data_IF_717063135490
#
_entry.id   IF_717063135490
#
_cell.length_a   1.000
_cell.length_b   1.000
_cell.length_c   1.000
_cell.angle_alpha   90.00
_cell.angle_beta   90.00
_cell.angle_gamma   90.00
#
_symmetry.space_group_name_H-M   'P 1'
#
loop_
_entity.id
_entity.type
_entity.pdbx_description
1 polymer ?
#
# COMPACT_ATOMS: atom_id res chain seq x y z
N UNK A 1 -4.78 -59.22 -3.40
CA UNK A 1 -3.82 -58.86 -3.11
C UNK A 1 -3.18 -57.82 -4.12
N UNK A 2 -3.50 -57.36 -5.45
CA UNK A 2 -2.84 -56.82 -6.54
C UNK A 2 -3.25 -55.39 -6.52
N UNK A 3 -4.47 -54.90 -6.23
CA UNK A 3 -4.73 -53.36 -5.86
C UNK A 3 -3.94 -52.91 -4.96
N UNK A 4 -3.68 -53.51 -3.59
CA UNK A 4 -2.98 -52.85 -2.83
C UNK A 4 -1.51 -52.30 -2.92
N UNK A 5 -0.64 -53.12 -4.07
CA UNK A 5 0.66 -53.09 -4.57
C UNK A 5 0.59 -51.68 -5.76
N UNK A 6 -0.60 -51.94 -6.19
CA UNK A 6 -0.89 -50.76 -7.54
C UNK A 6 -0.58 -49.45 -7.25
N UNK A 7 -1.51 -48.99 -5.82
CA UNK A 7 -2.12 -48.09 -5.43
C UNK A 7 -0.66 -47.39 -4.60
N UNK A 8 -0.04 -48.30 -4.15
CA UNK A 8 1.13 -47.95 -3.15
C UNK A 8 2.32 -47.07 -4.12
N UNK A 9 2.80 -48.43 -5.19
CA UNK A 9 3.47 -47.29 -6.43
C UNK A 9 3.03 -46.14 -7.18
N UNK A 10 1.72 -46.22 -6.93
CA UNK A 10 1.35 -44.79 -8.23
C UNK A 10 2.03 -43.58 -7.08
N UNK A 11 1.50 -44.01 -5.78
CA UNK A 11 1.94 -42.71 -4.70
C UNK A 11 3.40 -42.50 -4.40
N UNK A 12 4.57 -43.41 -4.53
CA UNK A 12 5.56 -43.05 -3.98
C UNK A 12 6.14 -42.68 -5.72
N UNK A 13 5.62 -42.34 -6.41
CA UNK A 13 6.18 -42.04 -7.78
C UNK A 13 5.55 -40.66 -7.57
N UNK A 14 3.78 -40.39 -7.88
CA UNK A 14 3.18 -39.53 -8.15
C UNK A 14 3.73 -37.96 -6.68
N UNK A 15 3.88 -38.69 -5.52
CA UNK A 15 4.21 -37.65 -4.27
C UNK A 15 5.40 -36.90 -5.14
N UNK A 16 6.58 -37.44 -5.03
CA UNK A 16 7.76 -36.86 -5.53
C UNK A 16 7.76 -35.55 -6.38
N UNK A 17 6.55 -35.81 -7.94
CA UNK A 17 6.36 -35.15 -8.70
C UNK A 17 5.01 -34.02 -8.35
N UNK A 18 4.49 -34.37 -7.37
CA UNK A 18 4.21 -32.84 -7.14
C UNK A 18 4.45 -32.46 -6.26
N UNK A 19 5.47 -32.79 -4.93
CA UNK A 19 6.55 -32.00 -4.60
C UNK A 19 7.13 -31.05 -5.53
N UNK A 20 7.99 -31.95 -6.32
CA UNK A 20 8.63 -31.07 -7.67
C UNK A 20 7.97 -29.90 -7.99
N UNK A 21 6.85 -30.27 -8.62
CA UNK A 21 6.06 -29.19 -9.39
C UNK A 21 6.06 -28.32 -8.23
N UNK A 22 5.56 -28.01 -7.22
CA UNK A 22 5.15 -27.08 -5.76
C UNK A 22 6.66 -26.68 -5.38
N UNK A 23 7.89 -27.31 -5.61
CA UNK A 23 8.91 -26.48 -4.81
C UNK A 23 9.23 -25.55 -6.41
N UNK A 24 9.04 -25.68 -7.46
CA UNK A 24 9.04 -24.79 -8.82
C UNK A 24 8.06 -23.92 -8.26
N UNK A 25 6.99 -24.31 -8.31
CA UNK A 25 5.73 -23.08 -8.51
C UNK A 25 5.65 -22.40 -7.59
N UNK A 26 5.75 -22.34 -6.16
CA UNK A 26 5.65 -21.59 -5.10
C UNK A 26 6.36 -20.67 -5.15
N UNK A 27 7.71 -20.65 -5.26
CA UNK A 27 8.69 -19.09 -5.25
C UNK A 27 8.38 -18.42 -6.26
N UNK A 28 7.43 -19.09 -7.55
CA UNK A 28 6.98 -18.16 -8.38
C UNK A 28 5.70 -17.35 -8.03
N UNK A 29 5.06 -18.05 -6.70
CA UNK A 29 3.79 -17.49 -6.75
C UNK A 29 3.97 -16.46 -5.35
N UNK A 30 5.14 -16.59 -4.36
CA UNK A 30 5.52 -15.93 -3.25
C UNK A 30 6.50 -14.30 -4.10
N UNK A 31 7.09 -14.74 -5.35
CA UNK A 31 7.50 -13.57 -6.35
C UNK A 31 6.32 -12.93 -6.94
N UNK A 32 5.19 -13.28 -6.96
CA UNK A 32 4.01 -12.49 -7.68
C UNK A 32 3.44 -11.31 -6.15
N UNK A 33 3.55 -12.05 -5.27
CA UNK A 33 2.78 -11.34 -4.33
C UNK A 33 3.48 -10.01 -3.55
N UNK A 34 4.56 -10.00 -4.14
CA UNK A 34 5.69 -8.75 -3.55
C UNK A 34 5.44 -7.43 -4.99
N UNK A 35 5.02 -6.64 -3.83
CA UNK A 35 5.07 -5.32 -4.87
C UNK A 35 6.03 -5.01 -5.40
N UNK A 36 6.39 -4.77 -6.70
CA UNK A 36 7.54 -4.50 -7.79
C UNK A 36 8.31 -2.81 -7.07
N UNK A 37 9.17 -2.44 -7.40
CA UNK A 37 9.98 -1.20 -7.30
C UNK A 37 9.26 -0.57 -7.45
N UNK A 38 9.02 1.11 -7.24
CA UNK A 38 8.44 1.91 -7.67
C UNK A 38 8.40 2.52 -8.96
N UNK A 39 7.62 3.22 -9.13
CA UNK A 39 7.92 3.85 -10.81
C UNK A 39 6.77 5.20 -10.32
N UNK A 40 7.81 6.28 -10.55
CA UNK A 40 7.33 7.41 -10.95
C UNK A 40 5.62 7.68 -11.70
N UNK A 41 4.36 7.86 -11.37
CA UNK A 41 3.48 8.73 -12.02
C UNK A 41 3.11 9.57 -11.89
N UNK A 42 3.20 10.10 -12.17
CA UNK A 42 3.04 11.95 -12.36
C UNK A 42 3.70 12.60 -11.45
N UNK A 43 3.54 13.02 -10.18
CA UNK A 43 4.66 13.50 -8.80
C UNK A 43 4.25 12.59 -7.87
N UNK A 44 4.05 11.58 -8.11
CA UNK A 44 4.42 9.85 -6.63
C UNK A 44 4.57 8.60 -7.29
N UNK A 45 5.73 7.72 -6.55
CA UNK A 45 6.10 6.91 -6.43
C UNK A 45 5.12 5.81 -6.27
N UNK A 46 4.33 4.94 -6.93
CA UNK A 46 3.87 4.06 -7.27
C UNK A 46 4.35 2.21 -7.16
N UNK A 47 4.00 1.69 -6.15
CA UNK A 47 4.73 0.52 -5.99
C UNK A 47 3.62 -0.58 -6.52
N UNK A 48 3.42 -1.46 -7.55
CA UNK A 48 2.68 -2.07 -8.12
C UNK A 48 2.22 -3.59 -7.59
N UNK A 49 1.41 -3.77 -7.23
CA UNK A 49 1.22 -6.02 -6.86
C UNK A 49 0.57 -6.30 -7.87
N UNK A 50 0.26 -7.57 -7.04
CA UNK A 50 -0.59 -8.39 -8.51
C UNK A 50 -1.88 -7.71 -8.44
N UNK A 51 -2.70 -7.53 -7.47
CA UNK A 51 -4.37 -6.93 -7.48
C UNK A 51 -4.52 -5.43 -7.24
N UNK A 52 -3.73 -4.73 -6.44
CA UNK A 52 -3.57 -3.32 -5.80
C UNK A 52 -2.26 -2.69 -5.73
N UNK A 53 -2.15 -1.08 -5.82
CA UNK A 53 -1.07 -0.67 -5.55
C UNK A 53 -0.66 0.09 -4.01
N UNK A 54 0.49 0.71 -3.47
CA UNK A 54 0.33 1.44 -2.66
C UNK A 54 1.36 3.11 -3.29
N UNK A 55 1.13 3.99 -2.80
CA UNK A 55 1.46 5.05 -2.29
C UNK A 55 2.98 5.34 -1.69
N UNK A 56 3.76 5.69 -2.53
CA UNK A 56 5.35 6.09 -1.66
C UNK A 56 5.43 7.24 -1.88
N UNK A 57 6.72 8.35 -1.93
CA UNK A 57 7.46 9.32 -2.17
C UNK A 57 6.30 10.51 -3.30
N UNK A 58 5.54 11.35 -2.81
CA UNK A 58 4.96 12.58 -3.42
C UNK A 58 6.32 13.63 -3.46
N UNK A 59 6.26 13.72 -4.96
CA UNK A 59 7.29 14.71 -5.38
C UNK A 59 6.68 16.01 -5.57
N UNK A 60 6.62 16.86 -4.85
CA UNK A 60 6.20 18.08 -4.90
C UNK A 60 6.86 19.24 -5.36
N UNK A 61 5.80 19.80 -5.93
CA UNK A 61 6.77 20.69 -7.49
C UNK A 61 6.75 22.34 -7.25
N UNK A 62 6.32 22.48 -5.78
CA UNK A 62 5.42 24.08 -5.12
C UNK A 62 4.46 24.55 -5.53
N UNK A 63 3.56 23.69 -6.52
CA UNK A 63 2.72 24.91 -7.25
C UNK A 63 1.48 24.14 -6.49
N UNK A 64 0.80 23.27 -5.80
CA UNK A 64 -0.27 22.51 -5.69
C UNK A 64 0.19 22.00 -4.18
N UNK A 65 -1.08 22.71 -3.56
CA UNK A 65 -0.56 22.39 -2.08
C UNK A 65 -1.90 21.51 -1.85
N UNK A 66 -2.68 20.59 -2.27
CA UNK A 66 -2.98 19.49 -2.37
C UNK A 66 -2.39 18.31 -2.66
N UNK A 67 -2.25 17.59 -1.88
CA UNK A 67 -1.56 15.82 -2.63
C UNK A 67 -2.42 15.24 -2.02
N UNK A 68 -3.22 14.74 -4.05
CA UNK A 68 -4.08 13.31 -4.45
C UNK A 68 -3.22 12.41 -4.37
N UNK A 69 -4.31 11.54 -4.23
CA UNK A 69 -3.50 9.96 -4.34
C UNK A 69 -4.26 9.72 -5.32
N UNK A 70 -3.89 8.75 -7.17
CA UNK A 70 -4.65 8.45 -7.48
C UNK A 70 -5.56 7.49 -7.20
N UNK A 71 -6.65 7.81 -7.47
CA UNK A 71 -7.71 6.16 -7.15
C UNK A 71 -6.62 4.70 -7.70
N UNK A 72 -6.48 5.01 -8.95
CA UNK A 72 -5.94 3.63 -9.82
C UNK A 72 -4.48 3.90 -10.59
N UNK A 73 -3.87 2.89 -10.48
CA UNK A 73 -2.39 2.90 -11.78
C UNK A 73 -2.51 1.27 -12.40
N UNK A 74 -2.35 1.20 -13.40
CA UNK A 74 -2.32 0.57 -14.46
C UNK A 74 -3.92 -0.29 -14.56
N UNK A 75 -5.14 0.09 -13.98
CA UNK A 75 -6.72 -0.21 -13.51
C UNK A 75 -6.37 -1.19 -11.99
N UNK A 76 -5.25 -1.27 -11.48
CA UNK A 76 -5.65 -1.59 -10.11
C UNK A 76 -5.68 -0.62 -9.17
N UNK A 77 -6.54 -0.62 -8.14
CA UNK A 77 -6.91 0.33 -7.20
C UNK A 77 -5.71 0.96 -6.34
N UNK A 78 -5.26 1.58 -6.10
CA UNK A 78 -4.32 2.27 -5.23
C UNK A 78 -4.88 2.25 -3.68
N UNK A 79 -4.26 1.25 -2.75
CA UNK A 79 -4.78 1.07 -1.41
C UNK A 79 -4.14 1.72 0.00
N UNK A 80 -3.06 1.86 -0.28
CA UNK A 80 -2.13 2.34 0.75
C UNK A 80 -1.95 3.37 0.54
N UNK A 81 -1.05 4.15 1.79
CA UNK A 81 -0.13 4.98 1.78
C UNK A 81 1.24 4.41 2.78
N UNK A 82 2.44 4.54 2.08
CA UNK A 82 3.58 3.04 2.30
C UNK A 82 3.14 1.98 2.30
N UNK A 83 4.15 1.35 2.42
CA UNK A 83 4.07 -0.58 2.47
C UNK A 83 5.72 -0.61 2.28
N UNK A 84 5.64 -1.72 1.55
CA UNK A 84 6.97 -3.16 1.53
C UNK A 84 6.81 -3.39 -0.06
N UNK A 85 8.03 -3.20 -0.51
CA UNK A 85 8.18 -4.00 -1.88
C UNK A 85 9.07 -4.96 -1.45
N UNK A 86 9.60 -5.76 -2.55
CA UNK A 86 10.76 -7.00 -2.77
C UNK A 86 10.28 -7.72 -1.91
N UNK A 87 11.52 -8.60 -1.28
CA UNK A 87 11.49 -9.25 -0.01
C UNK A 87 11.25 -8.13 1.50
N UNK A 88 10.56 -7.24 1.18
CA UNK A 88 10.17 -6.41 2.77
C UNK A 88 11.12 -5.27 2.65
N UNK A 89 11.31 -4.61 2.13
CA UNK A 89 11.89 -3.31 2.16
C UNK A 89 11.06 -2.40 2.25
N UNK A 90 10.77 -1.89 3.38
CA UNK A 90 9.99 -0.46 3.80
C UNK A 90 10.11 0.55 2.79
N UNK A 91 8.56 1.19 2.66
CA UNK A 91 8.81 2.15 2.05
C UNK A 91 7.50 3.35 2.86
N UNK A 92 7.77 4.37 3.18
CA UNK A 92 7.29 5.53 4.04
C UNK A 92 6.54 5.64 2.73
N UNK A 93 5.46 6.82 2.52
CA UNK A 93 4.80 8.01 2.25
C UNK A 93 4.83 9.12 3.12
N UNK A 94 6.06 10.27 2.29
CA UNK A 94 6.61 11.64 2.56
C UNK A 94 6.53 12.14 1.41
N UNK A 95 7.00 13.36 1.96
CA UNK A 95 6.77 14.12 0.45
C UNK A 95 8.27 14.96 0.23
N UNK A 96 8.66 15.17 -0.84
CA UNK A 96 10.22 15.54 -1.35
C UNK A 96 10.15 16.27 -2.42
N UNK A 97 10.91 17.36 -2.10
CA UNK A 97 11.78 17.92 -1.02
C UNK A 97 10.79 17.95 0.76
N UNK A 98 10.92 18.02 1.41
CA UNK A 98 10.14 18.61 2.90
C UNK A 98 10.41 20.00 2.20
N UNK A 99 8.75 19.71 3.35
CA UNK A 99 8.62 21.53 3.00
C UNK A 99 8.90 22.40 3.91
N UNK A 100 9.12 24.29 3.68
CA UNK A 100 9.51 24.40 4.58
C UNK A 100 8.62 24.84 5.89
N UNK A 101 9.14 24.99 6.95
CA UNK A 101 8.70 24.77 8.27
C UNK A 101 6.78 25.52 8.32
N UNK A 102 7.12 27.09 7.02
CA UNK A 102 6.10 27.93 6.97
C UNK A 102 4.90 27.06 6.11
N UNK A 103 5.28 25.81 5.57
CA UNK A 103 4.32 25.53 4.81
C UNK A 103 3.38 24.19 4.99
N UNK A 104 2.49 24.33 4.82
CA UNK A 104 2.09 22.69 5.27
C UNK A 104 0.82 22.28 3.63
N UNK A 105 0.72 21.09 3.84
CA UNK A 105 -0.08 20.19 2.94
C UNK A 105 -1.18 20.16 3.08
N UNK A 106 -2.13 20.23 2.31
CA UNK A 106 -3.44 18.96 2.23
C UNK A 106 -3.70 17.82 1.92
N UNK A 107 -3.50 16.96 2.88
CA UNK A 107 -3.66 15.09 2.52
C UNK A 107 -5.16 15.07 1.71
N UNK A 108 -4.95 14.36 0.51
CA UNK A 108 -6.58 14.37 0.21
C UNK A 108 -6.55 12.38 -0.24
N UNK A 109 -7.41 12.05 1.26
CA UNK A 109 -7.55 10.39 1.08
C UNK A 109 -8.77 9.90 0.07
N UNK A 110 -8.34 9.26 -0.78
CA UNK A 110 -8.84 8.49 -2.02
C UNK A 110 -9.46 8.01 -1.64
N UNK A 111 -10.61 7.09 -2.10
CA UNK A 111 -12.17 6.43 -1.76
C UNK A 111 -11.52 4.51 -1.73
N UNK A 112 -10.21 4.25 -2.27
CA UNK A 112 -9.85 2.84 -2.53
C UNK A 112 -8.94 2.99 -1.05
N UNK A 113 -8.14 3.66 -0.87
CA UNK A 113 -7.34 4.03 0.90
C UNK A 113 -7.92 2.98 1.73
N UNK A 114 -7.25 2.21 2.03
CA UNK A 114 -8.12 1.01 3.34
C UNK A 114 -6.82 1.12 4.12
N UNK A 115 -5.66 1.29 3.94
CA UNK A 115 -4.63 1.23 4.64
C UNK A 115 -3.61 2.28 5.20
N UNK A 116 -3.06 2.75 6.13
CA UNK A 116 -2.23 3.56 6.09
C UNK A 116 -1.19 2.36 6.87
N UNK A 117 0.31 2.60 6.54
CA UNK A 117 1.44 1.94 6.99
C UNK A 117 2.22 2.42 7.46
N UNK A 118 3.10 3.26 6.33
CA UNK A 118 3.79 3.89 6.83
C UNK A 118 3.95 5.18 6.49
N UNK A 119 3.54 6.70 7.35
CA UNK A 119 3.43 8.13 7.18
C UNK A 119 4.32 8.67 7.75
N UNK A 120 4.95 9.38 7.00
CA UNK A 120 5.50 11.10 7.44
C UNK A 120 4.37 12.37 7.41
N UNK A 121 3.86 12.48 8.93
CA UNK A 121 2.87 13.54 8.76
C UNK A 121 3.15 14.88 8.97
N UNK A 122 4.67 15.52 9.30
CA UNK A 122 5.26 16.65 9.77
C UNK A 122 4.74 17.55 8.56
N UNK A 123 3.96 16.88 6.76
CA UNK A 123 4.32 17.75 5.80
C UNK A 123 2.72 18.03 5.85
N UNK A 124 2.21 17.33 6.65
CA UNK A 124 0.24 17.88 6.46
C UNK A 124 0.06 18.42 7.33
N UNK A 125 -0.66 19.28 7.40
CA UNK A 125 -1.63 19.93 8.02
C UNK A 125 -3.18 20.07 8.19
N UNK A 126 -3.71 19.43 7.13
CA UNK A 126 -4.87 19.44 6.95
C UNK A 126 -5.36 18.14 6.28
N UNK A 127 -6.62 17.00 6.65
CA UNK A 127 -7.12 16.16 5.79
C UNK A 127 -8.25 16.16 5.03
N UNK A 128 -8.14 16.02 4.14
CA UNK A 128 -9.53 15.94 3.37
C UNK A 128 -9.99 14.91 3.02
N UNK A 129 -11.15 13.63 3.19
CA UNK A 129 -11.44 12.33 2.72
C UNK A 129 -12.62 11.95 1.85
N UNK A 130 -12.62 11.30 0.73
CA UNK A 130 -13.52 11.31 -0.10
C UNK A 130 -14.77 10.81 0.31
N UNK A 131 -15.97 11.21 0.32
CA UNK A 131 -17.09 10.73 0.50
C UNK A 131 -17.69 8.97 0.62
N UNK A 132 -16.66 8.55 -0.41
CA UNK A 132 -17.20 7.35 -0.61
C UNK A 132 -16.19 6.04 -0.22
N UNK A 133 -14.88 6.98 0.52
CA UNK A 133 -14.49 6.00 1.12
C UNK A 133 -14.88 5.41 2.42
N UNK A 134 -14.58 4.10 2.20
CA UNK A 134 -15.39 2.80 3.54
C UNK A 134 -14.70 2.88 4.62
N UNK A 135 -13.42 2.80 4.82
CA UNK A 135 -12.79 2.86 5.82
C UNK A 135 -12.00 3.55 6.64
N UNK A 136 -12.06 4.91 6.21
CA UNK A 136 -11.86 6.31 6.65
C UNK A 136 -13.02 7.58 6.51
N UNK A 137 -12.78 8.52 6.79
CA UNK A 137 -13.76 9.43 6.83
C UNK A 137 -12.97 10.81 7.38
N UNK A 138 -12.39 11.98 7.18
CA UNK A 138 -12.21 13.41 7.73
C UNK A 138 -13.59 14.27 8.43
N UNK A 139 -13.49 14.85 9.29
CA UNK A 139 -14.27 16.26 10.05
C UNK A 139 -13.15 16.80 10.99
N UNK A 140 -13.28 18.14 9.96
CA UNK A 140 -12.99 19.49 10.27
C UNK A 140 -11.18 19.20 10.34
N UNK A 141 -10.62 18.78 9.32
CA UNK A 141 -9.60 18.06 9.31
C UNK A 141 -8.32 16.92 9.74
N UNK A 142 -9.26 16.52 10.69
CA UNK A 142 -8.98 15.00 11.16
C UNK A 142 -9.26 13.70 10.81
N UNK A 143 -8.41 13.16 10.72
CA UNK A 143 -8.51 11.54 10.27
C UNK A 143 -9.20 10.69 10.78
N UNK A 144 -9.94 9.95 11.09
CA UNK A 144 -10.64 8.95 11.37
C UNK A 144 -10.66 7.58 11.15
N UNK A 145 -10.81 6.94 11.21
CA UNK A 145 -11.17 5.57 11.20
C UNK A 145 -12.79 5.24 11.34
N UNK A 146 -13.74 4.84 10.37
CA UNK A 146 -14.83 4.81 10.64
C UNK A 146 -15.32 3.50 10.77
N UNK A 147 -14.54 2.95 11.52
CA UNK A 147 -14.47 1.36 12.16
C UNK A 147 -15.02 1.55 13.49
N UNK A 148 -14.24 2.18 14.14
CA UNK A 148 -14.43 2.60 15.82
C UNK A 148 -14.20 4.14 16.18
N UNK A 149 -14.45 4.66 14.90
CA UNK A 149 -14.48 6.46 14.58
C UNK A 149 -12.89 7.26 15.98
N UNK A 150 -11.60 6.15 15.84
CA UNK A 150 -10.61 6.34 16.54
C UNK A 150 -9.78 7.37 15.52
N UNK A 151 -9.10 8.38 15.81
CA UNK A 151 -8.42 9.49 15.77
C UNK A 151 -7.36 8.87 14.81
N UNK A 152 -6.65 9.10 13.55
CA UNK A 152 -5.66 8.39 12.77
C UNK A 152 -4.93 9.35 12.22
N UNK A 153 -5.12 10.57 12.07
CA UNK A 153 -3.87 11.72 12.48
C UNK A 153 -4.97 12.69 12.95
N UNK A 154 -4.11 13.33 13.44
CA UNK A 154 -4.78 14.97 14.11
C UNK A 154 -3.67 16.08 13.64
N UNK A 155 -3.57 16.87 13.07
CA UNK A 155 -3.05 18.18 12.54
C UNK A 155 -2.76 19.01 13.74
N UNK A 156 -3.28 19.10 14.70
CA UNK A 156 -3.52 20.04 15.97
C UNK A 156 -2.06 19.35 16.80
N UNK A 157 -1.79 17.41 17.17
CA UNK A 157 -0.96 16.61 17.78
C UNK A 157 0.31 16.55 17.35
N UNK A 158 0.57 17.41 16.35
CA UNK A 158 1.83 17.87 15.63
C UNK A 158 2.81 18.71 17.05
N UNK A 159 2.82 18.11 17.92
CA UNK A 159 4.13 19.23 18.38
C UNK A 159 5.51 19.19 17.38
N UNK A 160 5.87 20.34 17.14
CA UNK A 160 7.07 21.17 16.98
C UNK A 160 8.27 20.90 17.71
N UNK A 161 8.67 19.59 18.37
CA UNK A 161 10.10 19.47 18.82
C UNK A 161 11.29 20.30 18.38
#
# INVERSE_FOLDING_TARGET
>A
MKKRKSTVLSVLIGLPIILLALYYIVPIFISMGFYQEGVRYKNIDVYEGLFDCFAGTYYWDREEMTVTIPDKYHGKPITALGGYFGPGVPTLFFVSPSLPEEKGLTLFIGKNISEINEIEWEDFVWVECSPENKTFYAEDGVLYARKDDSVVFDPDDIEHD
#
